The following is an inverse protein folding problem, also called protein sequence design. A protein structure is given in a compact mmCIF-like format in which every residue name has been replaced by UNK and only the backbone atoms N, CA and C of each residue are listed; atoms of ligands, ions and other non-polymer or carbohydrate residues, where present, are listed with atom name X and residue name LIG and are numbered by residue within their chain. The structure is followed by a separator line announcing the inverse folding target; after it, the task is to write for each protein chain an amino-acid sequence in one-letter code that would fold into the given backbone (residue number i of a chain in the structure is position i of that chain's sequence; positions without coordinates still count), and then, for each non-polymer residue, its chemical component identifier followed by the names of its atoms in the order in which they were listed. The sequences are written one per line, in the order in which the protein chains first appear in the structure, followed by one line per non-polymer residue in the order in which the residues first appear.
data_IF_615995473374
#
_entry.id   IF_615995473374
#
_cell.length_a   1.000
_cell.length_b   1.000
_cell.length_c   1.000
_cell.angle_alpha   90.00
_cell.angle_beta   90.00
_cell.angle_gamma   90.00
#
_symmetry.space_group_name_H-M   'P 1'
#
loop_
_entity.id
_entity.type
_entity.pdbx_description
1 polymer ?
#
# COMPACT_ATOMS: atom_id res chain seq x y z
N UNK A 1 22.37 -10.77 17.67
CA UNK A 1 22.39 -9.43 18.55
C UNK A 1 23.92 -8.77 18.47
N UNK A 2 23.75 -7.95 18.11
CA UNK A 2 25.54 -7.47 18.00
C UNK A 2 25.11 -5.66 18.90
N UNK A 3 25.57 -5.80 19.61
CA UNK A 3 25.15 -4.13 20.55
C UNK A 3 26.82 -3.85 20.19
N UNK A 4 26.70 -3.06 18.95
CA UNK A 4 27.62 -1.57 18.45
C UNK A 4 27.86 -0.86 19.66
N UNK A 5 28.51 -1.17 20.27
CA UNK A 5 28.94 0.55 21.48
C UNK A 5 29.86 1.14 20.90
N UNK A 6 29.25 2.27 20.18
CA UNK A 6 30.40 3.14 19.47
C UNK A 6 30.65 4.55 20.36
N UNK A 7 31.44 3.95 21.21
CA UNK A 7 31.90 5.45 22.11
C UNK A 7 32.87 6.73 21.23
N UNK A 8 31.93 7.44 20.82
CA UNK A 8 32.40 8.52 19.75
C UNK A 8 31.39 9.79 20.58
N UNK A 9 31.79 10.58 20.20
CA UNK A 9 30.96 11.65 21.29
C UNK A 9 29.70 12.80 20.52
N UNK A 10 29.02 11.81 19.10
CA UNK A 10 28.33 11.89 18.20
C UNK A 10 27.07 11.73 18.91
N UNK A 11 26.87 10.88 19.67
CA UNK A 11 25.66 10.22 20.14
C UNK A 11 25.28 10.97 21.69
N UNK A 12 26.12 12.07 22.61
CA UNK A 12 25.53 11.72 23.51
C UNK A 12 23.98 12.28 24.10
N UNK A 13 23.11 12.72 23.05
CA UNK A 13 21.79 13.29 22.92
C UNK A 13 20.99 12.32 22.09
N UNK A 14 21.60 11.11 21.95
CA UNK A 14 20.75 10.01 21.20
C UNK A 14 19.63 9.02 22.34
N UNK A 15 18.72 9.24 22.57
CA UNK A 15 17.71 8.81 23.05
C UNK A 15 16.44 7.71 22.50
N UNK A 16 16.59 6.69 23.02
CA UNK A 16 15.49 5.51 21.53
C UNK A 16 16.45 5.23 20.55
N UNK A 17 17.12 4.66 20.55
CA UNK A 17 18.05 3.86 19.23
C UNK A 17 17.76 2.19 19.79
N UNK A 18 16.67 1.75 18.82
CA UNK A 18 16.45 0.05 18.26
C UNK A 18 16.86 -0.02 17.11
N UNK A 19 18.54 -0.79 16.92
CA UNK A 19 18.62 -1.21 15.70
C UNK A 19 17.95 -2.36 15.52
N UNK A 20 16.64 -2.58 14.52
CA UNK A 20 15.41 -3.74 14.64
C UNK A 20 15.79 -3.82 13.10
N UNK A 21 16.44 -4.62 12.08
CA UNK A 21 16.31 -4.98 10.59
C UNK A 21 16.04 -4.18 9.40
N UNK A 22 16.53 -3.36 9.70
CA UNK A 22 16.52 -2.03 8.94
C UNK A 22 17.97 -1.42 8.70
N UNK A 23 18.72 -0.93 7.74
CA UNK A 23 20.24 -0.24 7.53
C UNK A 23 19.73 1.19 7.97
N UNK A 24 19.03 2.00 9.07
CA UNK A 24 18.66 3.09 8.79
C UNK A 24 19.88 4.19 9.25
N UNK A 25 20.15 5.08 8.67
CA UNK A 25 20.78 6.29 9.47
C UNK A 25 20.28 7.57 9.93
N UNK A 26 21.01 7.94 11.49
CA UNK A 26 20.27 9.18 11.54
C UNK A 26 20.67 10.61 10.53
N UNK A 27 20.24 11.28 10.46
CA UNK A 27 19.92 12.39 9.91
C UNK A 27 19.69 13.52 11.04
N UNK A 28 20.29 14.88 10.68
CA UNK A 28 19.63 15.73 11.63
C UNK A 28 17.99 16.09 11.31
N UNK A 29 17.07 16.92 12.37
CA UNK A 29 15.68 17.02 11.99
C UNK A 29 15.57 17.88 10.74
N UNK A 30 16.77 18.80 10.53
CA UNK A 30 16.64 19.59 9.51
C UNK A 30 16.64 19.02 7.86
N UNK A 31 17.90 18.29 8.04
CA UNK A 31 17.99 17.02 6.64
C UNK A 31 16.66 16.61 6.51
N UNK A 32 16.50 15.74 7.77
CA UNK A 32 15.16 14.70 7.55
C UNK A 32 13.80 15.45 6.77
N UNK A 33 13.61 17.10 7.38
CA UNK A 33 12.63 17.85 6.80
C UNK A 33 12.79 18.37 5.91
N UNK A 34 14.09 18.47 5.41
CA UNK A 34 14.35 18.54 3.45
C UNK A 34 14.13 17.57 2.92
N UNK A 35 14.29 16.77 3.37
CA UNK A 35 14.26 15.16 2.03
C UNK A 35 12.58 15.40 2.18
N UNK A 36 11.96 15.14 3.64
CA UNK A 36 10.40 15.15 3.46
C UNK A 36 9.81 16.15 2.70
N UNK A 37 10.15 17.66 2.31
CA UNK A 37 9.96 18.24 1.68
C UNK A 37 9.89 18.01 0.09
N UNK A 38 11.25 17.76 -0.21
CA UNK A 38 11.92 17.21 -1.59
C UNK A 38 11.29 16.24 -2.03
N UNK A 39 10.52 14.82 -1.21
CA UNK A 39 9.77 14.26 -1.40
C UNK A 39 8.35 14.56 -2.25
N UNK A 40 7.82 14.82 -0.88
CA UNK A 40 6.59 15.88 -1.29
C UNK A 40 5.68 14.95 -1.55
N UNK A 41 5.46 14.18 -1.06
CA UNK A 41 4.83 12.73 -1.20
C UNK A 41 3.21 13.30 -0.59
N UNK A 42 2.25 12.53 -1.14
CA UNK A 42 0.49 12.56 -0.49
C UNK A 42 0.28 12.17 0.80
N UNK A 43 -0.08 12.83 1.28
CA UNK A 43 -0.57 12.64 2.76
C UNK A 43 -1.54 11.85 2.69
N UNK A 44 -1.21 10.34 3.19
CA UNK A 44 -2.14 9.39 3.82
C UNK A 44 -2.93 9.42 4.43
N UNK A 45 -2.26 10.29 5.48
CA UNK A 45 -2.59 10.00 7.16
C UNK A 45 -4.02 10.52 7.17
N UNK A 46 -4.28 12.07 6.45
CA UNK A 46 -5.47 12.03 6.48
C UNK A 46 -6.63 11.17 6.24
N UNK A 47 -5.92 10.71 4.82
CA UNK A 47 -7.23 9.82 4.74
C UNK A 47 -7.81 8.51 5.88
N UNK A 48 -6.65 8.16 6.72
CA UNK A 48 -6.94 6.89 7.49
C UNK A 48 -7.64 7.76 8.98
N UNK A 49 -7.33 9.28 9.14
CA UNK A 49 -7.62 9.40 10.33
C UNK A 49 -9.62 10.01 10.35
N UNK A 50 -9.75 10.59 8.46
CA UNK A 50 -10.86 10.31 8.27
C UNK A 50 -11.32 9.30 8.03
N UNK A 51 -10.97 8.06 7.83
CA UNK A 51 -11.98 7.28 7.59
C UNK A 51 -12.36 6.53 9.78
N UNK A 52 -10.98 6.59 10.29
CA UNK A 52 -11.03 6.12 11.92
C UNK A 52 -11.93 7.03 12.54
N UNK A 53 -12.16 8.16 12.29
CA UNK A 53 -13.40 8.87 12.72
C UNK A 53 -14.26 8.61 12.68
N UNK A 54 -14.71 8.19 11.39
CA UNK A 54 -16.15 7.56 10.77
C UNK A 54 -16.48 6.68 11.20
N UNK A 55 -15.71 5.76 11.85
CA UNK A 55 -15.36 4.25 11.86
C UNK A 55 -16.42 4.18 13.44
N UNK A 56 -17.41 3.58 13.38
CA UNK A 56 -18.07 2.75 14.27
C UNK A 56 -17.18 1.59 14.95
N UNK A 57 -17.31 1.28 16.46
CA UNK A 57 -16.66 0.43 17.20
C UNK A 57 -17.11 -0.95 17.10
N UNK A 58 -16.33 -1.78 16.64
CA UNK A 58 -16.77 -2.94 15.86
C UNK A 58 -16.81 -3.53 14.31
N UNK A 59 -17.30 -2.47 13.87
CA UNK A 59 -16.84 -2.20 12.06
C UNK A 59 -15.98 -3.20 11.66
N UNK A 60 -16.17 -3.76 10.92
CA UNK A 60 -15.15 -4.60 9.92
C UNK A 60 -14.40 -5.61 10.87
N UNK A 61 -14.36 -6.02 12.30
CA UNK A 61 -13.47 -7.02 12.79
C UNK A 61 -14.01 -8.51 12.49
N UNK A 62 -15.16 -9.01 11.29
CA UNK A 62 -15.31 -10.37 10.86
C UNK A 62 -14.19 -10.36 10.27
N UNK A 63 -13.38 -9.33 9.30
CA UNK A 63 -11.99 -9.37 8.41
C UNK A 63 -10.87 -10.58 9.36
N UNK A 64 -10.96 -9.65 10.57
CA UNK A 64 -9.78 -10.20 11.58
C UNK A 64 -9.88 -11.70 12.06
N UNK A 65 -11.21 -12.21 11.68
CA UNK A 65 -11.33 -13.81 12.12
C UNK A 65 -11.60 -14.87 10.48
N UNK A 66 -11.39 -13.93 9.29
CA UNK A 66 -11.69 -14.48 8.31
C UNK A 66 -10.21 -15.66 7.68
N UNK A 67 -10.61 -16.84 7.38
CA UNK A 67 -9.56 -17.88 7.18
C UNK A 67 -7.98 -17.33 6.58
N UNK A 68 -8.55 -16.43 5.39
CA UNK A 68 -7.70 -16.13 4.33
C UNK A 68 -7.04 -14.84 4.77
N UNK A 69 -7.88 -13.82 5.62
CA UNK A 69 -7.01 -12.90 6.32
C UNK A 69 -5.69 -13.68 7.53
N UNK A 70 -6.20 -14.62 8.35
CA UNK A 70 -5.25 -15.27 9.01
C UNK A 70 -4.04 -15.83 8.04
N UNK A 71 -4.58 -16.49 7.08
CA UNK A 71 -3.84 -17.32 6.25
C UNK A 71 -2.43 -16.16 5.62
N UNK A 72 -2.86 -15.27 5.30
CA UNK A 72 -2.05 -14.04 4.76
C UNK A 72 -1.07 -13.41 5.60
N UNK A 73 -1.80 -13.14 6.88
CA UNK A 73 -1.18 -12.13 8.18
C UNK A 73 -0.17 -13.42 8.58
N UNK A 74 0.11 -14.41 8.20
CA UNK A 74 1.16 -15.21 8.53
C UNK A 74 2.51 -15.78 7.75
N UNK A 75 2.34 -15.21 6.43
CA UNK A 75 2.87 -15.70 5.01
C UNK A 75 3.01 -14.63 4.10
N UNK A 76 4.12 -14.29 3.36
CA UNK A 76 3.92 -13.45 2.46
C UNK A 76 3.17 -14.01 1.08
N UNK A 77 1.99 -13.24 0.71
CA UNK A 77 1.04 -12.80 -0.23
C UNK A 77 0.07 -11.99 -0.49
N UNK A 78 -1.00 -12.18 -1.69
CA UNK A 78 -1.35 -11.08 -1.63
C UNK A 78 -3.46 -11.60 -0.89
N UNK A 79 -3.85 -10.24 -0.44
CA UNK A 79 -5.26 -10.24 -0.57
C UNK A 79 -5.62 -9.22 -1.20
N UNK A 80 -6.66 -9.68 -2.03
CA UNK A 80 -7.66 -8.55 -2.99
C UNK A 80 -9.02 -8.45 -2.12
N UNK A 81 -9.52 -7.32 -1.76
CA UNK A 81 -10.68 -7.51 -0.94
C UNK A 81 -11.63 -6.87 -1.74
N UNK A 82 -12.71 -7.41 -2.52
CA UNK A 82 -13.74 -6.63 -3.51
C UNK A 82 -15.38 -6.28 -2.84
N UNK A 83 -15.52 -5.23 -2.88
CA UNK A 83 -17.08 -5.06 -2.81
C UNK A 83 -17.74 -4.10 -3.33
N UNK A 84 -19.05 -3.82 -2.91
CA UNK A 84 -19.46 -3.19 -3.81
C UNK A 84 -19.61 -1.31 -3.44
N UNK A 85 -19.75 -0.64 -4.25
CA UNK A 85 -19.52 1.33 -3.92
C UNK A 85 -20.29 0.84 -2.51
N UNK A 86 -20.04 2.16 -1.79
CA UNK A 86 -20.73 2.12 0.01
C UNK A 86 -20.57 1.10 0.76
N UNK A 87 -19.76 -0.07 0.34
CA UNK A 87 -19.75 -1.35 1.02
C UNK A 87 -18.98 -1.33 2.56
N UNK A 88 -18.16 -0.39 2.58
CA UNK A 88 -17.64 0.09 3.75
C UNK A 88 -15.63 -0.10 4.19
N UNK A 89 -15.29 -1.01 2.60
CA UNK A 89 -14.33 -0.93 2.30
C UNK A 89 -13.13 0.35 2.79
N UNK A 90 -13.20 1.22 2.81
CA UNK A 90 -12.40 1.96 3.18
C UNK A 90 -12.37 2.16 4.85
N UNK A 91 -13.38 1.72 5.23
CA UNK A 91 -13.44 1.37 7.21
C UNK A 91 -13.26 -0.03 7.39
N UNK A 92 -13.13 -0.92 6.64
CA UNK A 92 -12.76 -2.36 6.59
C UNK A 92 -10.84 -2.27 6.83
N UNK A 93 -10.71 -1.54 5.21
CA UNK A 93 -9.13 -1.07 5.54
C UNK A 93 -8.48 -0.53 6.45
N UNK A 94 -8.81 0.54 6.89
CA UNK A 94 -9.01 0.91 8.22
C UNK A 94 -8.37 0.18 9.98
N UNK A 95 -9.38 -1.02 10.03
CA UNK A 95 -9.83 -1.69 10.68
C UNK A 95 -8.29 -2.74 10.21
N UNK A 96 -8.35 -3.18 8.91
CA UNK A 96 -7.05 -4.06 9.02
C UNK A 96 -5.74 -3.04 9.51
N UNK A 97 -5.56 -2.03 8.98
CA UNK A 97 -4.48 -0.99 9.33
C UNK A 97 -4.12 -0.94 11.33
N UNK A 98 -5.29 -0.90 11.66
CA UNK A 98 -5.38 -0.94 13.48
C UNK A 98 -5.11 -2.15 13.54
N UNK A 99 -5.57 -3.24 13.38
CA UNK A 99 -4.78 -4.54 13.35
C UNK A 99 -3.64 -5.13 13.12
N UNK A 100 -3.28 -4.93 12.12
CA UNK A 100 -1.48 -4.62 11.73
C UNK A 100 -0.65 -3.88 12.71
N UNK A 101 -1.01 -3.31 13.31
CA UNK A 101 -0.39 -2.14 13.87
C UNK A 101 -0.04 -2.69 15.22
N UNK A 102 -0.80 -3.36 15.74
CA UNK A 102 -0.88 -4.26 17.08
C UNK A 102 0.60 -5.11 17.35
N UNK A 103 1.01 -5.65 15.84
CA UNK A 103 1.63 -6.76 15.69
C UNK A 103 3.27 -5.87 14.98
N UNK A 104 2.77 -5.28 14.15
CA UNK A 104 4.08 -4.78 13.24
C UNK A 104 3.78 -3.72 13.23
N UNK A 105 4.04 -2.39 14.49
CA UNK A 105 3.63 -1.02 14.22
C UNK A 105 4.51 0.12 13.77
N UNK A 106 5.92 -0.54 13.20
CA UNK A 106 6.39 0.75 12.40
C UNK A 106 7.09 -0.22 10.97
N UNK A 107 6.45 -1.63 10.20
CA UNK A 107 6.31 -1.66 9.32
C UNK A 107 4.88 -2.40 8.57
N UNK A 108 4.48 -0.96 8.89
CA UNK A 108 2.69 -1.35 8.07
C UNK A 108 2.97 0.38 7.20
N UNK A 109 2.37 0.03 5.75
CA UNK A 109 3.10 1.33 5.07
C UNK A 109 1.58 1.37 4.00
N UNK A 110 1.21 2.08 3.97
CA UNK A 110 -0.50 2.33 3.10
C UNK A 110 -0.10 3.27 1.99
N UNK A 111 -1.30 3.46 1.46
CA UNK A 111 -1.66 4.24 0.24
C UNK A 111 -3.07 4.41 0.27
N UNK A 112 -3.95 5.62 -0.31
CA UNK A 112 -5.01 6.13 -0.16
C UNK A 112 -4.82 6.30 -1.91
N UNK A 113 -5.66 5.87 -2.65
CA UNK A 113 -6.21 6.00 -3.64
C UNK A 113 -7.32 7.24 -3.54
N UNK A 114 -7.21 8.30 -4.35
CA UNK A 114 -8.38 9.02 -4.20
C UNK A 114 -8.39 10.40 -5.79
N UNK A 115 -9.35 10.10 -6.73
CA UNK A 115 -9.47 10.63 -7.92
C UNK A 115 -9.91 12.11 -7.41
N UNK A 116 -10.42 12.36 -6.39
CA UNK A 116 -10.74 13.37 -6.11
C UNK A 116 -9.86 14.73 -5.62
N UNK A 117 -8.71 13.99 -5.54
CA UNK A 117 -7.55 14.76 -4.62
C UNK A 117 -7.04 15.97 -5.44
N UNK A 118 -7.39 17.20 -4.99
CA UNK A 118 -6.73 18.26 -5.83
C UNK A 118 -5.39 18.37 -6.19
N UNK A 119 -4.45 17.48 -5.87
CA UNK A 119 -3.25 17.39 -6.44
C UNK A 119 -2.59 16.21 -7.11
N UNK A 120 -3.64 15.31 -7.61
CA UNK A 120 -3.33 14.39 -8.25
C UNK A 120 -2.49 13.75 -7.83
N UNK A 121 -1.90 14.04 -6.64
CA UNK A 121 -0.77 12.81 -5.83
C UNK A 121 -1.04 11.64 -5.54
N UNK A 122 -2.44 11.23 -5.12
CA UNK A 122 -3.19 10.18 -4.85
C UNK A 122 -3.71 9.25 -5.93
N UNK A 123 -3.78 9.79 -6.65
CA UNK A 123 -4.43 8.88 -8.26
C UNK A 123 -3.23 8.24 -8.82
N UNK A 124 -2.13 8.43 -9.28
CA UNK A 124 -1.17 8.17 -9.73
C UNK A 124 0.29 7.06 -9.28
N UNK A 125 1.08 6.56 -10.00
CA UNK A 125 1.76 5.67 -9.98
C UNK A 125 3.27 6.20 -9.23
N UNK A 126 3.55 7.39 -9.59
CA UNK A 126 4.43 8.28 -8.61
C UNK A 126 3.88 8.36 -7.41
N UNK A 127 2.51 9.01 -7.40
CA UNK A 127 1.81 9.19 -6.14
C UNK A 127 2.29 8.44 -4.76
N UNK A 128 1.93 6.85 -5.34
CA UNK A 128 2.27 5.58 -4.48
C UNK A 128 3.37 5.03 -4.34
N UNK A 129 4.66 5.36 -5.20
CA UNK A 129 5.93 5.45 -4.69
C UNK A 129 6.49 6.23 -3.96
N UNK A 130 5.54 8.03 -3.75
CA UNK A 130 6.36 8.96 -3.01
C UNK A 130 5.85 8.31 -1.84
N UNK A 131 4.84 8.23 -1.47
CA UNK A 131 3.63 7.11 0.19
C UNK A 131 4.71 6.62 0.39
N UNK A 132 4.93 5.61 -0.50
CA UNK A 132 5.93 4.04 0.64
C UNK A 132 6.87 4.61 0.39
N UNK A 133 8.27 5.61 -0.16
CA UNK A 133 9.30 6.04 0.67
C UNK A 133 9.12 7.39 1.67
N UNK A 134 8.32 7.89 1.70
CA UNK A 134 8.17 8.54 2.88
C UNK A 134 7.88 7.71 3.99
N UNK A 135 7.11 6.35 4.07
CA UNK A 135 6.53 5.84 5.22
C UNK A 135 7.60 5.42 5.67
N UNK A 136 8.35 4.21 4.72
CA UNK A 136 9.52 2.84 4.82
C UNK A 136 10.85 3.28 4.95
N UNK A 137 11.14 4.68 3.74
CA UNK A 137 12.33 5.08 3.74
C UNK A 137 12.73 6.64 4.46
N UNK A 138 11.47 6.78 4.75
CA UNK A 138 11.94 8.39 5.70
C UNK A 138 11.56 8.46 6.59
N UNK A 139 11.35 6.84 7.53
CA UNK A 139 10.48 7.11 8.59
C UNK A 139 10.86 7.69 9.90
N UNK A 140 9.66 7.13 11.03
CA UNK A 140 10.51 7.76 12.23
C UNK A 140 11.40 7.41 12.53
N UNK A 141 12.18 6.38 12.81
CA UNK A 141 13.62 6.43 12.97
C UNK A 141 14.90 6.19 12.45
N UNK A 142 14.76 6.99 10.61
CA UNK A 142 15.54 7.52 10.30
C UNK A 142 15.49 7.88 8.74
N UNK A 143 16.65 8.27 7.89
CA UNK A 143 16.67 7.93 6.68
C UNK A 143 17.28 6.42 6.24
N UNK A 144 17.02 5.94 5.14
CA UNK A 144 17.26 5.00 4.45
C UNK A 144 18.46 5.43 3.67
N UNK A 145 19.85 4.54 3.67
CA UNK A 145 20.99 5.22 2.86
C UNK A 145 20.48 5.33 1.54
N UNK A 146 19.74 4.62 0.81
CA UNK A 146 20.06 4.42 -0.71
C UNK A 146 18.93 5.98 -1.15
N UNK A 147 18.12 6.23 0.07
CA UNK A 147 17.43 7.57 -0.32
C UNK A 147 18.30 8.88 0.18
N UNK A 148 18.66 8.61 0.70
CA UNK A 148 19.82 9.58 1.22
C UNK A 148 20.54 9.87 -0.25
N UNK A 149 21.08 8.60 -0.64
CA UNK A 149 22.21 8.48 -1.65
C UNK A 149 21.10 9.65 -2.65
N UNK A 150 19.85 9.40 -3.21
CA UNK A 150 19.23 9.83 -4.38
C UNK A 150 19.28 11.28 -4.10
N UNK A 151 18.54 11.73 -2.65
CA UNK A 151 18.47 13.12 -2.35
C UNK A 151 20.03 14.08 -2.63
N UNK A 152 21.14 13.68 -2.22
CA UNK A 152 22.73 14.11 -1.66
C UNK A 152 22.84 14.09 -3.51
N UNK A 153 22.71 13.04 -4.37
CA UNK A 153 22.64 13.26 -6.24
C UNK A 153 22.19 14.62 -6.10
N UNK A 154 20.46 14.28 -5.87
CA UNK A 154 20.32 15.42 -6.92
C UNK A 154 20.36 16.84 -5.87
N UNK A 155 20.70 17.19 -5.25
CA UNK A 155 21.35 18.15 -4.49
C UNK A 155 22.79 18.67 -4.96
N UNK A 156 23.59 18.09 -5.17
CA UNK A 156 24.67 17.89 -5.89
C UNK A 156 24.20 18.37 -7.43
N UNK A 157 23.71 18.21 -7.99
CA UNK A 157 23.30 18.58 -9.61
C UNK A 157 22.19 19.83 -9.39
N UNK A 158 22.21 20.29 -8.06
CA UNK A 158 21.36 21.50 -8.45
C UNK A 158 19.47 21.05 -8.47
N UNK A 159 19.81 19.75 -8.45
CA UNK A 159 17.99 19.65 -8.99
C UNK A 159 17.27 19.06 -7.88
N UNK A 160 17.43 19.58 -6.90
CA UNK A 160 16.49 19.66 -5.69
C UNK A 160 15.27 20.40 -5.71
N UNK A 161 15.50 21.06 -6.79
CA UNK A 161 13.59 22.04 -7.17
C UNK A 161 13.22 20.87 -8.13
N UNK A 162 13.82 20.12 -9.18
CA UNK A 162 13.22 18.90 -10.12
C UNK A 162 13.23 17.76 -9.20
N UNK A 163 12.31 17.51 -8.91
CA UNK A 163 11.65 16.10 -8.29
C UNK A 163 12.33 14.78 -9.36
N UNK A 164 13.04 14.11 -8.61
CA UNK A 164 13.83 13.17 -9.28
C UNK A 164 12.56 12.04 -10.17
N UNK A 165 13.13 11.58 -11.55
CA UNK A 165 12.29 10.74 -12.19
C UNK A 165 11.72 9.44 -11.32
N UNK A 166 10.32 9.30 -12.00
CA UNK A 166 9.84 7.94 -11.18
C UNK A 166 10.40 6.85 -11.31
N UNK A 167 11.56 6.39 -12.10
CA UNK A 167 12.14 5.08 -12.18
C UNK A 167 13.19 5.18 -11.06
N UNK A 168 13.49 6.52 -10.90
CA UNK A 168 14.61 6.09 -9.96
C UNK A 168 14.22 6.17 -8.65
N UNK A 169 13.08 6.87 -8.03
CA UNK A 169 12.17 6.72 -7.26
C UNK A 169 11.79 4.74 -6.87
N UNK A 170 11.09 4.23 -8.11
CA UNK A 170 10.66 3.26 -8.10
C UNK A 170 12.15 2.34 -7.67
N UNK A 171 13.16 2.35 -8.06
CA UNK A 171 14.53 1.50 -7.50
C UNK A 171 14.96 1.78 -6.41
N UNK A 172 14.78 2.76 -5.99
CA UNK A 172 15.14 3.26 -4.16
C UNK A 172 14.03 2.78 -3.45
N UNK A 173 12.55 2.37 -3.84
CA UNK A 173 11.95 1.66 -2.79
C UNK A 173 11.55 0.43 -2.73
N UNK A 174 12.63 -0.41 -4.33
CA UNK A 174 12.66 -1.80 -4.24
C UNK A 174 13.83 -1.96 -2.85
N UNK A 175 14.94 -1.09 -3.36
CA UNK A 175 15.99 -1.55 -2.51
C UNK A 175 15.89 -1.18 -1.07
N UNK A 176 15.15 -0.65 -0.73
CA UNK A 176 14.38 0.51 0.81
C UNK A 176 13.66 -1.29 0.87
N UNK A 177 12.84 -1.94 0.58
CA UNK A 177 11.45 -3.11 0.81
C UNK A 177 12.70 -3.93 0.86
N UNK A 178 13.97 -4.59 0.05
CA UNK A 178 14.41 -5.86 -0.33
C UNK A 178 15.83 -5.56 1.06
N UNK A 179 15.94 -4.60 2.00
CA UNK A 179 16.79 -4.10 2.93
C UNK A 179 15.56 -3.90 4.40
N UNK A 180 14.59 -3.98 4.16
CA UNK A 180 13.78 -3.69 5.40
C UNK A 180 13.04 -5.30 5.82
N UNK A 181 13.62 -5.62 6.93
CA UNK A 181 13.07 -6.92 7.42
C UNK A 181 11.68 -7.24 7.65
N UNK A 182 11.16 -7.16 6.22
CA UNK A 182 9.43 -7.53 6.14
C UNK A 182 8.67 -6.04 6.09
N UNK A 183 6.65 -6.52 6.33
CA UNK A 183 6.03 -5.57 6.94
C UNK A 183 4.80 -5.80 5.88
N UNK A 184 4.00 -5.10 6.23
CA UNK A 184 2.57 -5.08 5.37
C UNK A 184 2.59 -3.42 4.28
N UNK A 185 2.24 -4.02 3.16
CA UNK A 185 1.58 -2.71 1.78
C UNK A 185 0.20 -3.06 2.33
N UNK A 186 -0.65 -1.95 2.18
CA UNK A 186 -2.12 -2.17 2.18
C UNK A 186 -2.29 -0.98 1.49
N UNK A 187 -3.71 -1.48 0.35
CA UNK A 187 -3.59 0.45 -0.65
C UNK A 187 -5.51 0.23 -0.39
N UNK A 188 -5.84 1.25 -0.14
CA UNK A 188 -7.69 1.82 -0.38
C UNK A 188 -7.64 2.43 -1.77
N UNK A 189 -8.61 1.42 -2.41
CA UNK A 189 -9.33 2.02 -3.55
C UNK A 189 -8.74 2.40 -4.77
N UNK A 190 -7.63 1.43 -5.77
CA UNK A 190 -6.63 1.63 -6.67
C UNK A 190 -7.30 1.83 -7.95
N UNK A 191 -8.47 1.41 -8.43
CA UNK A 191 -9.07 1.91 -9.47
C UNK A 191 -9.74 3.17 -9.33
N UNK A 192 -9.37 3.76 -8.56
CA UNK A 192 -8.76 5.53 -8.56
C UNK A 192 -7.56 5.90 -8.83
N UNK A 193 -6.63 4.84 -9.23
CA UNK A 193 -5.72 5.59 -9.82
C UNK A 193 -5.66 5.15 -11.19
N UNK A 194 -5.27 6.29 -11.93
CA UNK A 194 -5.61 6.85 -13.49
C UNK A 194 -3.97 5.61 -14.31
N UNK A 195 -3.58 4.88 -12.92
CA UNK A 195 -2.08 4.20 -13.60
C UNK A 195 -2.20 3.10 -13.20
N UNK A 196 -3.19 2.08 -12.61
CA UNK A 196 -3.44 0.96 -12.05
C UNK A 196 -2.20 -0.31 -12.36
N UNK A 197 -2.68 -0.20 -14.45
CA UNK A 197 -1.41 -1.01 -14.80
C UNK A 197 0.50 -0.75 -14.40
N UNK A 198 0.58 0.15 -14.17
CA UNK A 198 1.87 0.73 -14.06
C UNK A 198 2.18 0.12 -12.36
N UNK A 199 1.09 0.07 -11.84
CA UNK A 199 0.91 -0.24 -10.15
C UNK A 199 1.48 -1.99 -9.84
N UNK A 200 0.26 -2.47 -10.60
CA UNK A 200 0.26 -3.76 -10.76
C UNK A 200 2.07 -4.30 -11.19
N UNK A 201 2.15 -4.35 -12.30
CA UNK A 201 3.25 -4.31 -13.33
C UNK A 201 4.64 -3.92 -12.13
N UNK A 202 4.79 -2.93 -11.49
CA UNK A 202 5.52 -2.70 -10.15
C UNK A 202 5.63 -3.51 -9.31
N UNK A 203 4.79 -3.73 -8.56
CA UNK A 203 4.54 -4.99 -7.81
C UNK A 203 4.70 -6.65 -8.35
N UNK A 204 4.31 -6.68 -9.14
CA UNK A 204 4.73 -7.85 -10.32
C UNK A 204 6.26 -8.46 -10.08
N UNK A 205 6.84 -6.88 -10.29
CA UNK A 205 7.90 -7.20 -10.98
C UNK A 205 9.10 -7.22 -9.50
N UNK A 206 8.59 -6.28 -8.43
CA UNK A 206 9.63 -5.98 -7.30
C UNK A 206 8.72 -6.46 -5.90
N UNK A 207 7.99 -7.03 -5.56
CA UNK A 207 7.76 -8.03 -4.51
C UNK A 207 7.33 -9.60 -5.45
N UNK A 208 7.55 -10.37 -3.95
CA UNK A 208 8.15 -11.91 -4.21
C UNK A 208 6.43 -12.63 -4.49
N UNK A 209 6.13 -12.51 -5.58
CA UNK A 209 5.03 -12.81 -5.93
C UNK A 209 4.61 -13.93 -7.42
N UNK A 210 3.34 -14.96 -7.45
CA UNK A 210 3.44 -15.81 -8.10
C UNK A 210 1.46 -16.44 -8.58
N UNK A 211 0.87 -15.97 -9.32
CA UNK A 211 -0.09 -15.37 -9.65
C UNK A 211 -1.54 -16.40 -8.64
N UNK A 212 -2.18 -15.56 -7.45
CA UNK A 212 -3.43 -16.76 -7.55
C UNK A 212 -4.98 -16.18 -8.12
N UNK A 213 -5.04 -17.23 -9.11
CA UNK A 213 -6.02 -17.47 -10.32
C UNK A 213 -7.44 -17.30 -9.64
N UNK A 214 -7.78 -17.80 -7.99
CA UNK A 214 -8.47 -18.10 -7.27
C UNK A 214 -9.58 -17.19 -7.09
N UNK A 215 -9.49 -16.05 -6.98
CA UNK A 215 -10.45 -14.98 -7.04
C UNK A 215 -11.96 -14.85 -7.15
N UNK A 216 -11.78 -15.95 -8.74
CA UNK A 216 -12.96 -16.78 -9.22
C UNK A 216 -14.01 -17.33 -8.25
N UNK A 217 -13.03 -18.25 -7.45
CA UNK A 217 -13.14 -19.24 -6.89
C UNK A 217 -13.90 -18.93 -5.45
N UNK A 218 -12.92 -18.37 -4.72
CA UNK A 218 -13.61 -17.24 -3.71
C UNK A 218 -14.87 -16.56 -3.91
N UNK A 219 -15.56 -15.97 -5.58
CA UNK A 219 -16.64 -15.64 -5.70
C UNK A 219 -16.99 -16.67 -5.79
N UNK A 220 -17.35 -18.11 -6.02
CA UNK A 220 -18.29 -19.51 -6.83
C UNK A 220 -18.40 -19.34 -4.85
N UNK A 221 -17.75 -19.64 -3.75
CA UNK A 221 -17.52 -20.21 -2.54
C UNK A 221 -18.77 -19.34 -1.83
N UNK A 222 -18.42 -18.23 -1.98
CA UNK A 222 -19.19 -17.30 -1.14
C UNK A 222 -20.59 -17.08 -1.56
N UNK A 223 -21.26 -17.78 -2.62
CA UNK A 223 -22.11 -17.50 -3.74
C UNK A 223 -22.86 -18.94 -3.71
N UNK A 224 -22.51 -19.99 -3.16
CA UNK A 224 -22.89 -21.18 -2.68
C UNK A 224 -23.63 -21.42 -1.25
N UNK A 225 -22.88 -20.13 -0.09
CA UNK A 225 -23.63 -19.53 1.19
C UNK A 225 -24.84 -18.92 0.51
N UNK A 226 -25.03 -17.88 -0.38
CA UNK A 226 -25.49 -17.21 0.03
C UNK A 226 -27.26 -17.73 -1.14
N UNK A 227 -28.43 -18.11 -0.68
CA UNK A 227 -29.56 -18.89 -1.09
C UNK A 227 -30.25 -18.01 -1.91
N UNK A 228 -29.72 -17.84 -3.12
CA UNK A 228 -30.45 -17.18 -4.56
C UNK A 228 -31.04 -18.49 -4.96
N UNK A 229 -32.11 -18.73 -5.85
CA UNK A 229 -33.15 -19.74 -6.04
C UNK A 229 -33.05 -19.65 -7.79
N UNK A 230 -32.61 -20.59 -8.59
CA UNK A 230 -33.53 -20.37 -9.96
C UNK A 230 -32.25 -20.05 -10.79
N UNK A 231 -32.71 -19.87 -12.19
CA UNK A 231 -31.88 -19.60 -13.36
C UNK A 231 -31.23 -17.90 -13.05
N UNK A 232 -31.40 -17.33 -11.99
CA UNK A 232 -30.73 -15.74 -11.62
C UNK A 232 -29.33 -16.37 -10.71
N UNK A 233 -29.19 -17.39 -10.33
CA UNK A 233 -27.93 -17.66 -9.84
C UNK A 233 -26.61 -17.72 -11.14
N UNK A 234 -27.66 -18.91 -12.26
CA UNK A 234 -26.27 -18.79 -13.19
C UNK A 234 -26.33 -17.67 -13.96
N UNK A 235 -27.49 -16.58 -14.54
CA UNK A 235 -27.43 -15.31 -15.02
C UNK A 235 -26.47 -14.27 -14.02
N UNK A 236 -26.37 -14.26 -13.22
CA UNK A 236 -25.17 -13.21 -12.15
C UNK A 236 -23.94 -14.43 -11.99
N UNK A 237 -23.60 -15.26 -12.31
CA UNK A 237 -22.22 -16.40 -12.31
C UNK A 237 -22.07 -15.78 -13.41
N UNK A 238 -22.69 -15.42 -14.98
CA UNK A 238 -22.26 -15.56 -15.91
C UNK A 238 -21.65 -14.36 -16.07
N UNK A 239 -22.81 -13.63 -15.57
CA UNK A 239 -22.32 -11.55 -15.53
C UNK A 239 -21.37 -11.10 -14.86
N UNK A 240 -20.88 -11.67 -13.80
CA UNK A 240 -19.53 -11.45 -12.91
C UNK A 240 -18.44 -12.31 -13.73
N UNK A 241 -18.38 -13.36 -14.45
CA UNK A 241 -17.65 -13.90 -15.30
C UNK A 241 -16.99 -13.27 -16.34
N UNK A 242 -18.13 -12.90 -17.18
CA UNK A 242 -17.72 -11.86 -18.49
C UNK A 242 -17.32 -10.88 -17.79
N UNK A 243 -17.39 -10.04 -16.33
CA UNK A 243 -17.23 -8.90 -16.14
C UNK A 243 -15.22 -9.17 -15.74
N UNK A 244 -14.99 -10.33 -15.16
CA UNK A 244 -13.80 -10.54 -15.04
C UNK A 244 -13.33 -10.78 -16.07
N UNK A 245 -13.50 -11.48 -17.21
CA UNK A 245 -12.91 -11.68 -18.23
C UNK A 245 -12.61 -11.20 -19.21
N UNK A 246 -13.14 -9.95 -19.00
CA UNK A 246 -13.40 -8.96 -20.15
C UNK A 246 -11.98 -8.10 -20.30
N UNK A 247 -11.43 -8.06 -19.08
CA UNK A 247 -10.34 -7.06 -18.87
C UNK A 247 -8.81 -8.01 -18.32
N UNK A 248 -8.23 -8.18 -18.91
CA UNK A 248 -6.93 -8.47 -18.92
C UNK A 248 -6.53 -9.60 -19.40
N UNK A 249 -5.66 -9.89 -19.96
CA UNK A 249 -5.02 -11.19 -21.12
C UNK A 249 -4.27 -11.92 -20.21
N UNK A 250 -4.62 -13.37 -19.77
CA UNK A 250 -3.67 -14.09 -18.85
C UNK A 250 -1.87 -14.67 -19.38
N UNK A 251 -1.39 -14.15 -18.13
CA UNK A 251 -0.21 -15.55 -17.27
C UNK A 251 0.51 -14.64 -16.03
N UNK A 252 0.90 -15.77 -15.28
CA UNK A 252 1.82 -15.89 -14.20
C UNK A 252 2.07 -14.42 -13.84
N UNK A 253 2.40 -14.57 -11.80
CA UNK A 253 2.58 -13.82 -10.79
C UNK A 253 2.21 -12.64 -10.19
N UNK A 254 1.87 -12.70 -8.87
CA UNK A 254 0.91 -12.18 -7.86
C UNK A 254 1.06 -10.88 -7.89
N UNK A 255 2.04 -10.00 -6.34
CA UNK A 255 1.44 -10.56 -5.03
C UNK A 255 1.53 -8.74 -4.71
N UNK A 256 0.38 -8.52 -4.21
CA UNK A 256 -0.13 -7.10 -3.72
C UNK A 256 -1.29 -6.90 -3.25
N UNK A 257 -1.80 -6.30 -2.27
CA UNK A 257 -2.73 -5.80 -1.56
C UNK A 257 -3.48 -5.00 -2.24
N UNK A 258 -4.91 -5.05 -2.38
CA UNK A 258 -5.67 -3.84 -3.45
C UNK A 258 -6.97 -3.80 -2.65
N UNK A 259 -7.90 -2.51 -3.07
CA UNK A 259 -9.06 -2.73 -2.74
C UNK A 259 -9.42 -1.85 -3.89
N UNK A 260 -11.03 -2.33 -5.05
CA UNK A 260 -11.05 -1.58 -5.80
C UNK A 260 -13.01 -0.76 -5.65
N UNK A 261 -12.91 -0.19 -5.58
CA UNK A 261 -13.96 0.90 -5.37
C UNK A 261 -14.68 1.69 -6.89
N UNK A 262 -15.23 0.80 -8.13
CA UNK A 262 -15.86 1.46 -8.81
C UNK A 262 -16.74 2.48 -9.03
N UNK A 263 -16.04 3.79 -9.45
CA UNK A 263 -17.02 4.91 -10.08
C UNK A 263 -17.59 4.45 -11.04
N UNK A 264 -18.99 4.97 -10.86
CA UNK A 264 -20.04 4.63 -11.98
C UNK A 264 -19.86 6.28 -12.32
N UNK A 265 -19.89 6.25 -14.11
CA UNK A 265 -19.95 7.41 -15.00
C UNK A 265 -20.91 6.96 -16.76
N UNK A 266 -22.09 6.99 -16.69
CA UNK A 266 -22.86 8.24 -17.24
C UNK A 266 -24.58 7.50 -17.16
N UNK A 267 -25.67 8.66 -17.40
CA UNK A 267 -26.73 8.63 -17.18
C UNK A 267 -27.06 8.31 -18.90
N UNK A 268 -28.78 7.75 -18.98
CA UNK A 268 -29.94 8.27 -19.64
C UNK A 268 -29.34 8.59 -21.14
N UNK A 269 -29.95 7.46 -21.80
CA UNK A 269 -30.98 7.94 -23.53
C UNK A 269 -31.70 6.76 -23.49
N UNK A 270 -33.20 6.79 -23.40
CA UNK A 270 -33.93 7.08 -23.74
C UNK A 270 -34.42 8.02 -25.08
#
# INVERSE_FOLDING_TARGET
MTVVNASGSMFQNASNFAIHGGTFIVVSNDEKEKIHKWLNAPDCTINFQAADDKRTKGTGQWILNHPEYIKWKQSPSMLWIQGKAGSGKTILFTTVIRDLKQIAPENIWYHYFDSRDNTDSKSTFRGYILSLLLQVGASRTGIHPSLKRLYDECNRQGLTASSPATQDLGMVLKEVLETTSGGYIVLDAMDECCETAKVLAWMQKNGDALVDEDIAKYLEEEVEECHFGGDLKAEVIDTLKEKAQGQLPAKNTEDLWITQSCAESFEKSA
#
